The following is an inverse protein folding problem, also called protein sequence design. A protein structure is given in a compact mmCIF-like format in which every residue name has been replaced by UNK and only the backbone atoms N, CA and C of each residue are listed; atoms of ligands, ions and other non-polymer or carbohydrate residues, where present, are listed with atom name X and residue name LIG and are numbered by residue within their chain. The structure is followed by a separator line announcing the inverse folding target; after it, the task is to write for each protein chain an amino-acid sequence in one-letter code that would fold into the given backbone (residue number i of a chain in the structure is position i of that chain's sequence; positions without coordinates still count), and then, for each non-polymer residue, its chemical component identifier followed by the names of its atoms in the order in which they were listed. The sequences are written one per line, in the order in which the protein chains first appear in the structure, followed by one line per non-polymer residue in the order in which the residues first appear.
data_IF_000748444060
#
_entry.id   IF_000748444060
#
_cell.length_a   1.000
_cell.length_b   1.000
_cell.length_c   1.000
_cell.angle_alpha   90.00
_cell.angle_beta   90.00
_cell.angle_gamma   90.00
#
_symmetry.space_group_name_H-M   'P 1'
#
loop_
_entity.id
_entity.type
_entity.pdbx_description
1 polymer ?
#
# COMPACT_ATOMS: atom_id res chain seq x y z
N UNK A 1 21.01 23.68 -47.46
CA UNK A 1 20.68 22.45 -46.67
C UNK A 1 19.81 22.93 -45.85
N UNK A 2 18.76 23.02 -45.39
CA UNK A 2 18.36 23.95 -44.11
C UNK A 2 18.02 22.19 -43.04
N UNK A 3 18.35 22.21 -42.42
CA UNK A 3 18.10 21.34 -40.97
C UNK A 3 16.72 21.32 -40.11
N UNK A 4 15.66 21.22 -40.72
CA UNK A 4 14.66 21.03 -39.73
C UNK A 4 14.72 20.42 -38.33
N UNK A 5 15.06 21.15 -37.07
CA UNK A 5 14.74 20.85 -36.32
C UNK A 5 13.49 20.49 -35.81
N UNK A 6 12.85 19.17 -35.44
CA UNK A 6 11.76 18.97 -35.66
C UNK A 6 11.50 19.23 -33.64
N UNK A 7 11.31 20.34 -33.04
CA UNK A 7 10.59 19.82 -31.82
C UNK A 7 9.39 19.31 -31.08
N UNK A 8 9.76 18.34 -30.77
CA UNK A 8 8.40 17.03 -30.44
C UNK A 8 8.94 17.13 -28.97
N UNK A 9 8.94 18.33 -28.27
CA UNK A 9 8.53 18.52 -26.41
C UNK A 9 7.29 18.79 -26.47
N UNK A 10 5.87 18.77 -26.91
CA UNK A 10 4.97 19.67 -27.03
C UNK A 10 3.47 18.61 -26.46
N UNK A 11 3.93 17.18 -27.29
CA UNK A 11 2.68 16.81 -27.50
C UNK A 11 2.42 15.04 -25.47
N UNK A 12 3.73 15.10 -25.25
CA UNK A 12 3.63 14.09 -24.17
C UNK A 12 3.52 14.94 -22.57
N UNK A 13 3.68 16.30 -22.68
CA UNK A 13 3.12 17.17 -21.36
C UNK A 13 2.09 17.39 -21.25
N UNK A 14 1.10 17.64 -22.40
CA UNK A 14 -0.40 17.78 -22.43
C UNK A 14 -1.00 16.47 -22.62
N UNK A 15 -0.63 15.18 -22.86
CA UNK A 15 -1.18 13.94 -22.42
C UNK A 15 -0.95 13.07 -21.61
N UNK A 16 -0.20 13.68 -20.42
CA UNK A 16 0.13 13.74 -19.09
C UNK A 16 -0.30 14.31 -17.86
N UNK A 17 -0.72 15.65 -18.65
CA UNK A 17 -1.36 16.63 -17.60
C UNK A 17 -2.93 15.79 -17.00
N UNK A 18 -3.59 15.22 -18.74
CA UNK A 18 -4.54 14.86 -18.86
C UNK A 18 -4.93 13.72 -17.98
N UNK A 19 -3.84 12.71 -17.85
CA UNK A 19 -4.18 11.29 -17.45
C UNK A 19 -3.98 12.13 -15.53
N UNK A 20 -3.32 12.61 -15.38
CA UNK A 20 -2.89 12.88 -13.76
C UNK A 20 -3.89 13.71 -13.41
N UNK A 21 -5.00 14.72 -14.38
CA UNK A 21 -6.31 15.21 -13.75
C UNK A 21 -7.03 13.70 -14.15
N UNK A 22 -7.47 12.86 -14.47
CA UNK A 22 -8.22 12.08 -14.46
C UNK A 22 -7.58 11.06 -13.14
N UNK A 23 -6.42 10.59 -12.96
CA UNK A 23 -6.66 9.78 -11.67
C UNK A 23 -6.46 10.99 -10.67
N UNK A 24 -6.18 12.22 -10.44
CA UNK A 24 -6.59 13.03 -9.40
C UNK A 24 -8.40 13.09 -9.23
N UNK A 25 -9.18 12.80 -9.71
CA UNK A 25 -10.54 12.73 -10.13
C UNK A 25 -10.70 11.20 -9.44
N UNK A 26 -10.32 10.40 -9.42
CA UNK A 26 -11.02 9.35 -9.21
C UNK A 26 -10.15 8.53 -8.23
N UNK A 27 -8.77 9.43 -7.59
CA UNK A 27 -8.65 9.12 -6.35
C UNK A 27 -8.69 9.92 -5.28
N UNK A 28 -8.10 9.97 -3.79
CA UNK A 28 -8.10 11.01 -2.97
C UNK A 28 -6.85 11.87 -3.45
N UNK A 29 -5.97 11.70 -4.40
CA UNK A 29 -4.76 13.03 -4.34
C UNK A 29 -5.42 13.88 -5.19
N UNK A 30 -5.10 14.94 -4.97
CA UNK A 30 -4.86 15.86 -6.31
C UNK A 30 -4.08 15.91 -7.13
N UNK A 31 -4.39 16.96 -7.89
CA UNK A 31 -3.67 17.23 -9.37
C UNK A 31 -2.09 16.83 -8.99
N UNK A 32 -1.45 18.11 -8.04
CA UNK A 32 0.06 18.67 -7.51
C UNK A 32 0.56 17.21 -7.00
N UNK A 33 -0.52 16.17 -6.22
CA UNK A 33 -0.11 15.19 -5.25
C UNK A 33 0.31 13.84 -6.76
N UNK A 34 -0.63 13.67 -7.62
CA UNK A 34 -0.24 12.52 -8.61
C UNK A 34 0.85 12.98 -9.14
N UNK A 35 1.18 14.44 -9.41
CA UNK A 35 2.20 14.74 -10.21
C UNK A 35 3.89 14.30 -9.46
N UNK A 36 3.88 15.12 -7.90
CA UNK A 36 5.08 14.01 -7.12
C UNK A 36 4.85 12.52 -7.08
N UNK A 37 3.37 11.83 -7.12
CA UNK A 37 3.89 10.65 -7.08
C UNK A 37 4.56 10.10 -8.33
N UNK A 38 4.52 10.75 -10.00
CA UNK A 38 5.03 10.50 -10.93
C UNK A 38 6.47 10.33 -10.78
N UNK A 39 7.10 11.76 -10.26
CA UNK A 39 8.32 11.98 -9.51
C UNK A 39 9.11 10.70 -8.89
N UNK A 40 8.66 10.28 -8.12
CA UNK A 40 8.48 8.97 -7.44
C UNK A 40 8.41 7.42 -8.09
N UNK A 41 7.54 7.48 -9.17
CA UNK A 41 7.45 6.37 -9.66
C UNK A 41 8.43 6.28 -10.62
N UNK A 42 9.21 7.56 -10.77
CA UNK A 42 9.81 7.17 -12.14
C UNK A 42 11.13 6.95 -11.07
N UNK A 43 11.53 7.33 -9.93
CA UNK A 43 12.80 6.82 -9.23
C UNK A 43 12.73 5.31 -8.99
N UNK A 44 11.94 4.59 -8.77
CA UNK A 44 11.77 3.53 -8.17
C UNK A 44 11.83 2.69 -9.61
N UNK A 45 10.59 2.72 -10.92
CA UNK A 45 10.51 2.15 -11.94
C UNK A 45 12.08 2.10 -13.12
N UNK A 46 12.86 3.04 -12.15
CA UNK A 46 14.54 3.31 -12.57
C UNK A 46 15.51 2.61 -11.66
N UNK A 47 15.28 2.22 -10.67
CA UNK A 47 16.15 1.69 -9.64
C UNK A 47 16.86 0.40 -9.71
N UNK A 48 16.36 -0.56 -10.21
CA UNK A 48 17.31 -1.92 -10.73
C UNK A 48 16.92 -1.74 -12.69
N UNK A 49 15.79 -1.66 -13.42
CA UNK A 49 15.38 -2.09 -14.61
C UNK A 49 15.04 -0.88 -14.79
N UNK A 50 15.40 0.20 -16.17
CA UNK A 50 15.22 1.56 -16.56
C UNK A 50 13.98 1.64 -17.56
N UNK A 51 13.11 0.81 -17.46
CA UNK A 51 12.28 -0.22 -18.63
C UNK A 51 10.65 1.32 -18.18
N UNK A 52 10.47 1.64 -17.11
CA UNK A 52 9.46 2.42 -16.46
C UNK A 52 8.15 1.96 -15.77
N UNK A 53 8.96 0.65 -15.45
CA UNK A 53 7.62 -0.37 -15.04
C UNK A 53 8.40 -0.52 -13.65
N UNK A 54 7.18 -0.88 -12.35
CA UNK A 54 8.17 -1.14 -11.29
C UNK A 54 7.96 -2.88 -10.62
N UNK A 55 8.95 -3.12 -10.82
CA UNK A 55 9.18 -5.01 -10.73
C UNK A 55 8.75 -5.53 -9.15
N UNK A 56 8.69 -6.48 -8.67
CA UNK A 56 8.74 -6.77 -7.47
C UNK A 56 10.12 -6.68 -6.37
N UNK A 57 11.28 -6.36 -7.28
CA UNK A 57 12.16 -6.26 -6.80
C UNK A 57 12.62 -5.09 -6.43
N UNK A 58 12.26 -4.34 -6.90
CA UNK A 58 12.04 -2.63 -6.96
C UNK A 58 11.39 -2.36 -6.28
N UNK A 59 10.14 -3.25 -5.88
CA UNK A 59 8.76 -2.59 -4.94
C UNK A 59 9.27 -2.80 -3.75
N UNK A 60 10.02 -4.04 -3.31
CA UNK A 60 10.85 -4.67 -2.28
C UNK A 60 12.14 -4.02 -1.89
N UNK A 61 12.94 -3.30 -2.86
CA UNK A 61 13.72 -2.48 -2.28
C UNK A 61 13.31 -1.36 -1.64
N UNK A 62 12.40 -0.11 -2.37
CA UNK A 62 11.53 1.05 -1.80
C UNK A 62 11.02 0.67 -0.51
N UNK A 63 10.34 -0.36 -0.10
CA UNK A 63 9.47 -0.57 1.41
C UNK A 63 10.55 -1.09 2.17
N UNK A 64 12.06 -2.10 2.12
CA UNK A 64 12.87 -2.82 2.67
C UNK A 64 14.03 -1.97 2.94
N UNK A 65 14.71 -1.63 3.94
CA UNK A 65 16.13 -1.34 4.02
C UNK A 65 17.40 -2.18 3.46
N UNK A 66 16.61 -3.59 3.43
CA UNK A 66 17.84 -4.80 3.30
C UNK A 66 16.81 -5.85 2.22
N UNK A 67 17.31 -5.48 0.94
CA UNK A 67 16.64 -6.68 -0.17
C UNK A 67 16.77 -7.90 0.70
N UNK A 68 17.62 -8.41 1.30
CA UNK A 68 17.96 -10.14 1.31
C UNK A 68 17.05 -10.81 1.96
N UNK A 69 16.19 -10.58 2.94
CA UNK A 69 14.95 -11.22 3.38
C UNK A 69 13.63 -11.20 2.65
N UNK A 70 13.11 -12.67 2.56
CA UNK A 70 11.37 -12.70 1.83
C UNK A 70 10.61 -12.46 3.10
N UNK A 71 10.09 -11.35 2.78
CA UNK A 71 9.19 -10.73 3.32
C UNK A 71 8.06 -10.69 2.75
N UNK A 72 7.07 -11.35 3.83
CA UNK A 72 5.52 -11.20 3.11
C UNK A 72 4.57 -10.44 3.04
N UNK A 73 4.51 -10.18 3.97
CA UNK A 73 4.23 -8.56 3.66
C UNK A 73 4.30 -7.67 2.14
N UNK A 74 5.74 -7.84 2.43
CA UNK A 74 6.09 -6.97 0.60
C UNK A 74 5.52 -7.85 -0.23
N UNK A 75 5.56 -8.72 -0.07
CA UNK A 75 5.12 -9.66 -1.31
C UNK A 75 4.01 -9.46 -1.70
N UNK A 76 3.10 -9.66 -0.69
CA UNK A 76 1.38 -9.46 -0.80
C UNK A 76 1.19 -8.46 -0.58
N UNK A 77 2.00 -7.08 -0.31
CA UNK A 77 1.83 -5.35 -0.88
C UNK A 77 1.88 -5.50 -2.26
N UNK A 78 3.13 -6.41 -3.39
CA UNK A 78 2.98 -6.00 -4.11
C UNK A 78 2.13 -6.77 -5.14
N UNK A 79 1.55 -7.90 -4.81
CA UNK A 79 0.12 -8.70 -5.00
C UNK A 79 -0.62 -7.67 -5.51
N UNK A 80 -1.19 -7.03 -4.38
CA UNK A 80 -2.47 -6.26 -3.87
C UNK A 80 -2.45 -5.01 -4.82
N UNK A 81 -0.83 -4.05 -5.63
CA UNK A 81 -0.47 -2.97 -5.93
C UNK A 81 -0.67 -3.50 -7.75
N UNK A 82 -0.01 -4.85 -7.83
CA UNK A 82 -0.67 -5.26 -8.89
C UNK A 82 -1.59 -5.48 -9.67
N UNK A 83 -2.74 -4.56 -10.35
CA UNK A 83 -4.37 -5.03 -10.34
C UNK A 83 -4.31 -5.51 -11.19
N UNK A 84 -3.40 -5.57 -12.51
CA UNK A 84 -3.66 -6.45 -13.60
C UNK A 84 -3.19 -7.74 -13.71
N UNK A 85 -3.09 -8.20 -12.48
CA UNK A 85 -2.00 -9.27 -12.58
C UNK A 85 -1.10 -9.86 -13.37
N UNK A 86 0.29 -8.97 -13.69
CA UNK A 86 0.81 -9.31 -15.01
C UNK A 86 2.25 -9.06 -14.64
N UNK A 87 2.49 -9.13 -13.39
CA UNK A 87 3.93 -8.92 -12.37
C UNK A 87 4.64 -7.93 -12.73
N UNK A 88 3.78 -6.59 -12.86
CA UNK A 88 4.50 -5.45 -13.50
C UNK A 88 3.74 -3.65 -12.62
N UNK A 89 3.72 -3.03 -11.83
CA UNK A 89 2.88 -1.91 -11.68
C UNK A 89 3.82 -1.15 -12.30
N UNK A 90 2.16 -0.90 -12.91
CA UNK A 90 2.03 0.63 -13.72
C UNK A 90 1.98 1.79 -12.73
N UNK A 91 2.29 3.23 -13.36
CA UNK A 91 1.80 4.42 -12.99
C UNK A 91 0.09 4.37 -12.50
N UNK A 92 -0.40 4.39 -12.80
CA UNK A 92 -1.98 4.33 -12.64
C UNK A 92 -2.42 3.48 -11.91
N UNK A 93 -1.99 2.05 -11.46
CA UNK A 93 -1.93 1.00 -10.13
C UNK A 93 -1.29 1.66 -9.08
N UNK A 94 0.19 1.88 -9.30
CA UNK A 94 0.74 2.64 -8.31
C UNK A 94 -0.20 3.86 -7.62
N UNK A 95 -0.67 4.84 -8.26
CA UNK A 95 -0.96 6.01 -7.90
C UNK A 95 -2.82 5.47 -6.80
N UNK A 96 -3.49 4.65 -7.59
CA UNK A 96 -4.99 3.93 -6.97
C UNK A 96 -4.66 3.36 -5.96
N UNK A 97 -3.44 2.58 -5.95
CA UNK A 97 -3.36 1.59 -4.75
C UNK A 97 -2.52 2.19 -3.74
N UNK A 98 -1.91 3.55 -3.80
CA UNK A 98 -1.47 4.27 -2.76
C UNK A 98 -2.45 5.17 -2.37
N UNK A 99 -3.68 5.32 -3.10
CA UNK A 99 -5.10 6.56 -2.65
C UNK A 99 -5.51 6.02 -1.68
N UNK A 100 -5.09 4.77 -1.41
CA UNK A 100 -6.20 3.88 0.28
C UNK A 100 -5.47 4.50 1.51
N UNK A 101 -4.16 4.80 1.13
CA UNK A 101 -3.44 5.33 2.77
C UNK A 101 -3.52 6.67 2.67
N UNK A 102 -4.17 7.09 1.73
CA UNK A 102 -4.45 8.73 2.01
C UNK A 102 -5.01 9.25 3.25
N UNK A 103 -4.98 10.26 3.74
CA UNK A 103 -5.69 10.70 5.04
C UNK A 103 -7.65 10.69 4.55
N UNK A 104 -7.83 11.23 3.56
CA UNK A 104 -9.34 10.93 3.42
C UNK A 104 -9.72 10.17 2.50
N UNK A 105 -8.88 9.08 2.53
CA UNK A 105 -9.77 7.79 1.59
C UNK A 105 -10.61 6.92 2.75
N UNK A 106 -11.82 6.73 2.68
CA UNK A 106 -12.97 6.12 3.46
C UNK A 106 -11.86 4.86 4.45
N UNK A 107 -12.65 4.86 5.68
CA UNK A 107 -12.02 3.66 6.09
C UNK A 107 -12.34 2.26 6.01
N UNK A 108 -13.26 2.67 5.25
CA UNK A 108 -14.30 1.05 5.09
C UNK A 108 -13.28 0.54 3.59
N UNK A 109 -12.32 1.12 3.03
CA UNK A 109 -11.59 0.65 1.68
C UNK A 109 -10.52 0.79 2.59
N UNK A 110 -9.77 1.17 3.60
CA UNK A 110 -8.56 1.12 4.56
C UNK A 110 -8.94 -0.61 4.99
N UNK A 111 -10.13 -0.65 5.36
CA UNK A 111 -10.06 -2.06 6.18
C UNK A 111 -10.30 -2.96 5.63
N UNK A 112 -10.78 -2.89 3.78
CA UNK A 112 -11.13 -4.15 3.43
C UNK A 112 -9.75 -4.72 2.42
N UNK A 113 -9.08 -3.35 2.22
CA UNK A 113 -7.37 -3.40 2.12
C UNK A 113 -6.60 -4.29 3.04
N UNK A 114 -6.41 -3.56 4.13
CA UNK A 114 -5.98 -4.19 5.21
C UNK A 114 -6.90 -6.14 5.54
N UNK A 115 -7.59 -6.26 4.96
CA UNK A 115 -8.27 -7.53 4.66
C UNK A 115 -7.82 -8.37 4.10
N UNK A 116 -7.75 -8.18 2.76
CA UNK A 116 -6.97 -8.99 1.45
C UNK A 116 -5.74 -8.84 1.80
N UNK A 117 -4.63 -8.16 2.26
CA UNK A 117 -3.38 -7.78 2.53
C UNK A 117 -3.70 -9.21 3.63
N UNK A 118 -4.18 -9.63 4.71
CA UNK A 118 -4.07 -10.97 5.37
C UNK A 118 -4.97 -12.54 4.69
N UNK A 119 -5.41 -11.64 3.71
CA UNK A 119 -6.07 -13.22 3.24
C UNK A 119 -5.13 -13.63 2.06
N UNK A 120 -4.55 -14.47 2.60
CA UNK A 120 -3.18 -14.75 1.71
C UNK A 120 -3.59 -15.65 0.24
N UNK A 121 -4.44 -16.40 0.79
CA UNK A 121 -5.18 -17.35 -0.39
C UNK A 121 -6.26 -17.01 -1.10
N UNK A 122 -6.81 -15.37 -1.19
CA UNK A 122 -7.42 -14.68 -1.83
C UNK A 122 -8.92 -15.72 -1.67
N UNK A 123 -9.42 -16.31 -0.41
CA UNK A 123 -10.77 -16.78 -0.41
C UNK A 123 -11.69 -16.19 -0.26
N UNK A 124 -11.33 -15.23 -0.08
CA UNK A 124 -12.59 -13.83 0.85
C UNK A 124 -12.63 -14.57 2.29
N UNK A 125 -11.94 -15.35 2.64
CA UNK A 125 -11.59 -15.34 4.26
C UNK A 125 -10.74 -15.76 4.76
N UNK A 126 -10.09 -15.47 5.75
CA UNK A 126 -8.66 -15.62 6.88
C UNK A 126 -9.24 -16.79 7.07
N UNK A 127 -8.65 -17.93 7.03
CA UNK A 127 -8.25 -18.67 7.60
C UNK A 127 -7.24 -19.20 8.70
N UNK A 128 -7.40 -19.90 9.73
CA UNK A 128 -6.40 -20.88 10.32
C UNK A 128 -4.91 -20.53 10.46
N UNK A 129 -4.83 -21.30 9.22
CA UNK A 129 -3.50 -21.35 8.54
C UNK A 129 -2.54 -20.31 8.08
N UNK A 130 -3.66 -19.58 7.47
CA UNK A 130 -3.13 -18.15 6.78
C UNK A 130 -2.70 -16.99 8.00
N UNK A 131 -3.94 -16.46 9.12
CA UNK A 131 -3.18 -16.36 10.36
C UNK A 131 -1.73 -16.83 11.22
N UNK A 132 -1.91 -18.08 10.97
CA UNK A 132 -0.50 -18.31 11.45
C UNK A 132 0.75 -17.95 10.89
N UNK A 133 0.35 -17.82 9.38
CA UNK A 133 1.64 -17.31 8.66
C UNK A 133 1.81 -16.08 8.58
N UNK A 134 0.74 -15.28 9.05
CA UNK A 134 0.75 -13.64 9.40
C UNK A 134 1.83 -13.94 10.99
N UNK A 135 1.36 -14.41 11.44
CA UNK A 135 1.84 -14.22 13.12
C UNK A 135 3.08 -14.56 12.95
N UNK A 136 3.52 -15.89 12.20
CA UNK A 136 5.09 -15.90 11.74
C UNK A 136 5.93 -14.98 11.35
N UNK A 137 4.96 -14.44 9.93
CA UNK A 137 5.61 -13.44 9.45
C UNK A 137 5.89 -12.18 9.94
N UNK A 138 4.76 -11.68 11.10
CA UNK A 138 5.15 -10.40 11.84
C UNK A 138 6.46 -10.84 13.13
N UNK A 139 6.72 -12.20 13.74
CA UNK A 139 7.44 -12.36 14.52
C UNK A 139 9.04 -12.44 13.92
N UNK A 140 9.30 -12.89 12.72
CA UNK A 140 10.26 -12.42 11.67
C UNK A 140 10.61 -11.27 12.09
N UNK A 141 9.63 -10.26 10.88
CA UNK A 141 9.89 -8.67 11.08
C UNK A 141 10.48 -8.22 12.44
N UNK A 142 9.55 -8.49 13.46
CA UNK A 142 10.05 -7.90 15.01
C UNK A 142 11.57 -8.67 15.43
N UNK A 143 12.35 -9.27 14.69
CA UNK A 143 13.15 -10.99 15.29
C UNK A 143 13.11 -11.04 16.56
N UNK A 144 11.73 -11.59 16.76
CA UNK A 144 10.47 -12.41 17.88
C UNK A 144 11.15 -13.75 17.31
N UNK A 145 11.31 -15.00 18.82
CA UNK A 145 11.09 -16.23 18.66
C UNK A 145 10.07 -16.82 19.70
N UNK A 146 8.88 -17.11 18.81
CA UNK A 146 7.75 -17.89 20.13
C UNK A 146 7.99 -18.96 19.79
N UNK A 147 7.87 -20.24 20.65
CA UNK A 147 7.52 -21.46 20.90
C UNK A 147 6.14 -21.97 19.75
N UNK A 148 6.51 -23.36 19.17
CA UNK A 148 5.27 -23.42 18.33
C UNK A 148 3.54 -22.82 19.16
N UNK A 149 3.56 -24.11 20.58
CA UNK A 149 2.88 -23.59 21.45
C UNK A 149 1.94 -22.42 21.80
N UNK A 150 3.08 -21.35 21.95
CA UNK A 150 2.72 -19.65 21.89
C UNK A 150 2.05 -19.06 20.40
N UNK A 151 2.50 -19.59 19.62
CA UNK A 151 2.22 -19.13 18.60
C UNK A 151 0.64 -19.73 17.92
N UNK A 152 0.41 -21.16 18.24
CA UNK A 152 -0.81 -21.91 17.92
C UNK A 152 -1.60 -21.18 18.85
N UNK A 153 -1.43 -20.53 20.57
CA UNK A 153 -2.31 -20.30 21.50
C UNK A 153 -3.03 -18.82 20.98
N UNK A 154 -1.83 -17.87 20.56
CA UNK A 154 -2.34 -16.66 19.63
C UNK A 154 -3.25 -17.00 18.58
N UNK A 155 -3.07 -17.67 17.39
CA UNK A 155 -3.90 -18.28 16.14
C UNK A 155 -5.37 -18.69 17.22
N UNK A 156 -5.47 -19.37 17.83
CA UNK A 156 -6.31 -20.07 18.40
C UNK A 156 -7.77 -18.86 19.22
N UNK A 157 -6.62 -18.64 19.97
CA UNK A 157 -7.88 -16.62 20.83
C UNK A 157 -7.83 -15.81 19.67
N UNK A 158 -7.13 -15.51 18.47
CA UNK A 158 -7.95 -14.88 17.75
C UNK A 158 -8.56 -15.02 16.93
N UNK A 159 -8.51 -16.66 16.40
CA UNK A 159 -9.65 -16.94 15.80
C UNK A 159 -11.51 -16.93 16.67
N UNK A 160 -10.88 -17.25 18.01
CA UNK A 160 -11.86 -17.09 18.80
C UNK A 160 -12.68 -16.02 19.45
N UNK A 161 -11.62 -14.70 19.23
CA UNK A 161 -12.57 -13.70 19.43
C UNK A 161 -12.96 -12.95 18.36
N UNK A 162 -12.86 -13.24 16.70
CA UNK A 162 -12.80 -13.15 15.59
C UNK A 162 -14.23 -13.83 15.13
N UNK A 163 -14.03 -15.23 15.00
CA UNK A 163 -15.38 -16.38 14.23
C UNK A 163 -16.48 -15.84 15.04
N UNK A 164 -17.30 -14.83 15.06
CA UNK A 164 -18.72 -15.15 15.80
C UNK A 164 -19.85 -16.11 14.89
N UNK A 165 -19.25 -16.63 14.04
CA UNK A 165 -20.48 -17.49 13.18
C UNK A 165 -20.02 -18.66 13.42
N UNK A 166 -18.94 -18.92 13.91
CA UNK A 166 -18.32 -20.05 14.66
C UNK A 166 -18.21 -21.54 13.43
N UNK A 167 -17.74 -20.66 12.11
CA UNK A 167 -17.20 -21.73 11.28
C UNK A 167 -15.39 -21.83 10.86
N UNK A 168 -15.21 -21.31 11.79
CA UNK A 168 -13.47 -21.67 11.58
C UNK A 168 -12.59 -20.33 11.14
N UNK A 169 -12.94 -19.75 10.58
CA UNK A 169 -12.28 -18.63 9.89
C UNK A 169 -12.77 -17.41 9.68
N UNK A 170 -12.26 -16.19 9.38
CA UNK A 170 -12.75 -15.08 9.39
C UNK A 170 -13.38 -14.63 8.07
N UNK A 171 -14.18 -14.10 8.06
CA UNK A 171 -15.00 -13.47 7.00
C UNK A 171 -14.86 -11.85 7.42
N UNK A 172 -14.97 -10.51 6.20
CA UNK A 172 -14.67 -9.49 6.17
C UNK A 172 -15.59 -8.53 7.09
N UNK A 173 -16.73 -8.97 7.44
CA UNK A 173 -18.04 -8.74 8.51
C UNK A 173 -17.17 -8.60 10.00
N UNK A 174 -16.58 -9.87 10.54
CA UNK A 174 -15.95 -10.42 11.13
C UNK A 174 -14.77 -9.33 11.57
N UNK A 175 -14.34 -9.48 10.20
CA UNK A 175 -12.88 -8.75 10.60
C UNK A 175 -13.17 -7.04 10.98
N UNK A 176 -14.36 -6.57 10.48
CA UNK A 176 -14.55 -5.05 10.51
C UNK A 176 -15.38 -4.93 12.18
N UNK A 177 -16.11 -6.04 12.54
CA UNK A 177 -16.25 -5.82 13.97
C UNK A 177 -14.95 -6.29 14.62
N UNK A 178 -13.92 -6.91 14.94
CA UNK A 178 -12.71 -6.56 15.14
C UNK A 178 -11.64 -5.73 15.15
N UNK A 179 -11.60 -5.45 13.72
CA UNK A 179 -11.08 -3.83 13.95
C UNK A 179 -11.74 -2.44 14.27
N UNK A 180 -12.97 -2.50 14.90
CA UNK A 180 -14.10 -1.97 15.11
C UNK A 180 -13.90 -1.93 17.31
N UNK A 181 -13.80 -3.12 17.77
CA UNK A 181 -13.05 -2.98 18.81
C UNK A 181 -11.40 -2.71 19.11
N UNK A 182 -10.67 -3.10 18.71
CA UNK A 182 -8.88 -2.89 18.18
C UNK A 182 -8.68 -2.14 17.56
N UNK A 183 -8.92 -0.88 17.29
CA UNK A 183 -8.34 0.23 16.49
C UNK A 183 -7.34 0.50 16.19
N UNK A 184 -6.31 0.00 17.11
CA UNK A 184 -5.16 -0.19 16.97
C UNK A 184 -3.61 -0.87 15.79
N UNK A 185 -4.86 -2.06 15.66
CA UNK A 185 -4.67 -2.64 14.30
C UNK A 185 -4.16 -1.73 13.05
N UNK A 186 -5.43 -0.46 12.75
CA UNK A 186 -5.11 -0.17 11.75
C UNK A 186 -3.90 0.44 11.70
N UNK A 187 -3.64 1.11 12.82
CA UNK A 187 -2.51 2.12 13.56
C UNK A 187 -1.28 1.69 13.32
N UNK A 188 -0.96 0.01 13.62
CA UNK A 188 0.02 -0.80 13.25
C UNK A 188 0.23 -0.55 11.97
N UNK A 189 -0.72 -0.90 11.12
CA UNK A 189 -0.84 -1.62 9.90
C UNK A 189 -0.30 -0.08 9.01
N UNK A 190 -0.84 0.72 9.56
CA UNK A 190 -0.58 2.42 8.82
C UNK A 190 0.92 2.70 8.99
N UNK A 191 1.41 2.73 10.10
CA UNK A 191 2.38 3.14 10.50
C UNK A 191 4.21 2.82 10.06
N UNK A 192 3.96 1.39 9.68
CA UNK A 192 5.09 0.72 9.93
C UNK A 192 5.65 0.70 8.44
N UNK A 193 4.69 0.33 7.40
CA UNK A 193 5.30 0.33 5.98
C UNK A 193 4.75 1.41 5.55
N UNK A 194 4.32 2.62 5.60
CA UNK A 194 3.99 3.47 4.79
C UNK A 194 4.63 5.06 5.47
N UNK A 195 5.33 5.00 7.05
CA UNK A 195 6.03 5.20 7.26
C UNK A 195 7.04 5.78 6.57
N UNK A 196 7.75 4.99 6.53
CA UNK A 196 9.19 4.76 5.01
C UNK A 196 8.75 5.14 3.88
N UNK A 197 7.18 5.00 3.05
CA UNK A 197 7.11 5.46 1.95
C UNK A 197 6.49 7.07 2.02
N UNK A 198 6.15 7.43 3.14
CA UNK A 198 6.23 9.25 3.87
C UNK A 198 7.29 9.44 4.46
N UNK A 199 8.47 8.93 4.89
CA UNK A 199 9.62 9.30 5.39
C UNK A 199 10.35 9.51 4.13
N UNK A 200 11.17 8.56 2.94
CA UNK A 200 11.12 8.66 2.20
C UNK A 200 10.79 9.92 1.32
N UNK A 201 9.68 10.67 1.87
CA UNK A 201 8.82 11.96 1.12
C UNK A 201 9.13 13.05 1.70
N UNK A 202 9.68 13.42 2.46
CA UNK A 202 9.49 14.71 3.65
C UNK A 202 8.35 15.61 3.07
N UNK A 203 8.42 15.96 1.41
CA UNK A 203 7.43 17.11 0.84
C UNK A 203 6.49 16.56 0.67
N UNK A 204 5.54 15.51 0.80
CA UNK A 204 4.64 14.78 0.30
C UNK A 204 3.51 15.42 1.85
N UNK A 205 4.10 15.13 2.90
CA UNK A 205 3.91 15.53 4.54
C UNK A 205 3.58 16.93 4.64
N UNK A 206 4.68 17.98 3.96
CA UNK A 206 4.54 19.44 4.51
C UNK A 206 3.59 20.17 3.65
N UNK A 207 3.08 19.54 2.79
CA UNK A 207 2.13 20.03 1.88
C UNK A 207 0.60 20.14 2.22
N UNK A 208 0.70 19.27 2.80
CA UNK A 208 -1.31 18.93 3.40
C UNK A 208 -1.55 19.82 4.27
N UNK A 209 0.00 20.69 5.61
CA UNK A 209 -0.89 21.24 6.49
C UNK A 209 -0.75 22.48 6.08
N UNK A 210 -0.06 23.04 4.81
CA UNK A 210 -0.06 24.66 4.84
C UNK A 210 -1.13 25.59 3.83
N UNK A 211 -2.28 24.63 3.60
CA UNK A 211 -3.73 24.97 3.61
C UNK A 211 -4.52 25.58 4.72
N UNK A 212 -4.28 24.85 5.94
CA UNK A 212 -5.35 25.82 6.89
C UNK A 212 -4.60 26.98 7.71
N UNK A 213 -4.05 27.39 7.71
CA UNK A 213 -3.54 28.66 8.01
C UNK A 213 -4.21 30.13 7.36
N UNK A 214 -4.51 29.71 6.43
CA UNK A 214 -5.41 31.16 5.59
C UNK A 214 -6.35 31.41 5.73
N UNK A 215 -7.18 30.41 6.53
CA UNK A 215 -8.91 30.91 6.53
C UNK A 215 -9.04 31.60 7.90
N UNK A 216 -8.16 32.17 8.61
CA UNK A 216 -8.18 32.65 10.27
C UNK A 216 -8.09 34.09 10.41
N UNK A 217 -8.15 34.69 9.41
CA UNK A 217 -7.15 36.28 9.34
C UNK A 217 -8.04 36.63 8.21
N UNK A 218 -9.83 36.97 8.07
CA UNK A 218 -10.40 38.42 7.52
C UNK A 218 -11.84 37.99 8.35
#
# INVERSE_FOLDING_TARGET
MRRFVHCFCGSGHIARGKEHAILASETSFTANEVEALYDLYKELSSSIIDDGLIHKEEFQLALLDNSSKQNLFADRLFDLFDLKQDGVIEFEEFVRSLSIFHPNAPEAEKLAFVFRLCDLKCTGYIERDELRELVLALLNELDLTLSDDVVEAIVDKTIMEADFTGDGRIDLEEWKAVVARHPSIMKIMTVSYLKEVTLAFPNFVNDTEVQDSDLASR
#
